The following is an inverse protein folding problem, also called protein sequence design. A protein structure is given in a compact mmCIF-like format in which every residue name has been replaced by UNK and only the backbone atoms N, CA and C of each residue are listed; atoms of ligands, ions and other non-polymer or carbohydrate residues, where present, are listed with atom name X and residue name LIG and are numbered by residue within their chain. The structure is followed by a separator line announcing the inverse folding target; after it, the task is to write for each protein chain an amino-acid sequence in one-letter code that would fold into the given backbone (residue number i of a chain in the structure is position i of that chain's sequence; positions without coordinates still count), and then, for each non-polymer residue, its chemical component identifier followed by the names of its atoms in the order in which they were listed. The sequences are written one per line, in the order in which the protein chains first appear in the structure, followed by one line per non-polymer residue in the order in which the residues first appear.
data_IF_368375518138
#
_entry.id   IF_368375518138
#
_cell.length_a   1.000
_cell.length_b   1.000
_cell.length_c   1.000
_cell.angle_alpha   90.00
_cell.angle_beta   90.00
_cell.angle_gamma   90.00
#
_symmetry.space_group_name_H-M   'P 1'
#
loop_
_entity.id
_entity.type
_entity.pdbx_description
1 polymer ?
#
# COMPACT_ATOMS: atom_id res chain seq x y z
N UNK A 1 -5.77 -19.07 -8.14
CA UNK A 1 -4.59 -18.81 -7.38
C UNK A 1 -4.70 -17.82 -6.32
N UNK A 2 -5.00 -18.44 -5.17
CA UNK A 2 -5.19 -16.87 -3.63
C UNK A 2 -4.17 -16.21 -3.99
N UNK A 3 -4.04 -15.07 -3.44
CA UNK A 3 -2.92 -14.39 -3.03
C UNK A 3 -3.61 -13.02 -2.03
N UNK A 4 -2.65 -13.02 -0.63
CA UNK A 4 -3.22 -12.04 0.11
C UNK A 4 -2.65 -11.09 -0.07
N UNK A 5 -3.11 -9.69 -0.12
CA UNK A 5 -2.85 -8.35 0.18
C UNK A 5 -2.61 -7.59 1.88
N UNK A 6 -1.62 -7.92 2.22
CA UNK A 6 -1.06 -6.96 3.53
C UNK A 6 -1.66 -5.40 3.14
N UNK A 7 -2.60 -5.78 4.32
CA UNK A 7 -2.79 -4.17 4.78
C UNK A 7 -1.38 -3.70 5.14
N UNK A 8 -1.08 -1.72 5.90
CA UNK A 8 -0.18 -1.25 6.13
C UNK A 8 -0.89 -0.09 7.36
N UNK A 9 -0.32 -0.16 8.46
CA UNK A 9 -0.40 0.84 9.38
C UNK A 9 0.93 1.93 9.20
N UNK A 10 1.12 3.11 9.28
CA UNK A 10 1.79 4.11 9.28
C UNK A 10 2.20 4.27 11.37
N UNK A 11 3.25 3.78 11.41
CA UNK A 11 3.14 3.82 13.27
C UNK A 11 3.33 5.97 13.28
N UNK A 12 3.94 5.95 12.63
CA UNK A 12 4.37 7.65 13.00
C UNK A 12 4.20 8.01 11.37
N UNK A 13 4.12 9.64 11.32
CA UNK A 13 4.10 10.75 10.25
C UNK A 13 4.00 12.11 10.37
N UNK A 14 4.99 12.11 9.56
CA UNK A 14 5.74 13.80 9.99
C UNK A 14 5.77 13.73 8.29
N UNK A 15 5.11 15.47 8.67
CA UNK A 15 5.68 16.40 6.96
C UNK A 15 6.87 17.14 7.26
N UNK A 16 7.80 16.99 6.44
CA UNK A 16 8.46 17.06 6.69
C UNK A 16 9.02 18.98 5.51
N UNK A 17 8.35 18.74 4.29
CA UNK A 17 8.21 20.32 3.94
C UNK A 17 7.23 19.89 2.35
N UNK A 18 6.68 21.03 2.20
CA UNK A 18 6.03 20.96 1.08
C UNK A 18 7.15 21.17 -0.63
N UNK A 19 6.87 20.45 -1.61
CA UNK A 19 7.75 20.29 -2.79
C UNK A 19 7.20 21.22 -3.94
N UNK A 20 8.09 21.16 -4.58
CA UNK A 20 7.86 22.47 -6.11
C UNK A 20 6.69 21.66 -6.66
N UNK A 21 6.73 20.38 -6.62
CA UNK A 21 5.41 19.67 -7.78
C UNK A 21 3.62 19.31 -6.67
N UNK A 22 4.31 20.34 -5.57
CA UNK A 22 3.13 20.15 -4.71
C UNK A 22 2.75 19.24 -3.89
N UNK A 23 3.50 18.31 -3.83
CA UNK A 23 3.54 16.90 -2.94
C UNK A 23 4.46 17.58 -1.35
N UNK A 24 4.77 16.51 -0.71
CA UNK A 24 5.14 17.13 0.64
C UNK A 24 6.27 15.88 0.49
N UNK A 25 7.85 16.20 1.12
CA UNK A 25 8.52 14.97 2.08
C UNK A 25 7.60 14.55 3.21
N UNK A 26 7.86 13.65 3.09
CA UNK A 26 7.17 12.79 4.42
C UNK A 26 8.84 12.20 5.17
N UNK A 27 8.46 11.94 6.47
CA UNK A 27 9.03 10.85 7.08
C UNK A 27 7.86 10.08 7.75
N UNK A 28 7.96 8.52 7.64
CA UNK A 28 7.14 7.46 8.12
C UNK A 28 7.78 6.05 8.43
N UNK A 29 7.69 5.70 9.67
CA UNK A 29 7.54 3.83 9.34
C UNK A 29 6.36 3.24 9.19
N UNK A 30 6.73 2.31 7.94
CA UNK A 30 5.24 1.56 8.03
C UNK A 30 5.44 0.34 8.67
N UNK A 31 4.15 -0.28 8.85
CA UNK A 31 4.33 -2.00 9.85
C UNK A 31 3.04 -2.28 8.92
N UNK A 32 3.63 -3.78 8.02
CA UNK A 32 2.04 -4.38 7.76
C UNK A 32 1.75 -5.02 8.88
N UNK A 33 0.38 -5.26 8.67
CA UNK A 33 -0.33 -6.13 9.70
C UNK A 33 -1.07 -7.65 8.90
N UNK A 34 -1.41 -8.19 9.83
CA UNK A 34 -2.08 -9.25 9.58
C UNK A 34 -3.69 -9.42 9.17
N UNK A 35 -4.51 -8.17 8.33
CA UNK A 35 -5.10 -7.83 7.94
C UNK A 35 -5.27 -7.86 5.95
N UNK A 36 -5.92 -8.80 5.37
CA UNK A 36 -5.89 -8.87 4.08
C UNK A 36 -6.94 -8.83 3.30
N UNK A 37 -6.73 -7.95 1.98
CA UNK A 37 -7.43 -8.54 0.50
C UNK A 37 -7.27 -10.00 0.02
N UNK A 38 -7.66 -10.75 -0.06
CA UNK A 38 -7.88 -12.01 -1.14
C UNK A 38 -8.14 -11.45 -2.35
N UNK A 39 -6.85 -11.81 -3.06
CA UNK A 39 -6.99 -11.23 -4.50
C UNK A 39 -6.97 -12.98 -5.70
N UNK A 40 -8.41 -13.01 -5.81
CA UNK A 40 -7.92 -14.07 -6.90
C UNK A 40 -7.74 -13.78 -8.62
N UNK A 41 -6.96 -14.64 -9.06
CA UNK A 41 -6.77 -14.24 -10.33
C UNK A 41 -6.91 -15.92 -11.21
N UNK A 42 -8.23 -15.65 -12.32
CA UNK A 42 -8.62 -16.41 -13.20
C UNK A 42 -8.29 -15.74 -14.90
N UNK A 43 -7.86 -16.79 -15.47
CA UNK A 43 -7.42 -16.55 -16.95
C UNK A 43 -8.97 -16.70 -17.70
N UNK A 44 -8.94 -15.94 -18.49
CA UNK A 44 -10.01 -15.73 -19.27
C UNK A 44 -9.12 -16.38 -20.64
N UNK A 45 -10.17 -17.68 -21.19
CA UNK A 45 -9.52 -17.84 -22.57
C UNK A 45 -10.43 -17.09 -23.40
N UNK A 46 -10.26 -16.67 -24.09
CA UNK A 46 -11.24 -16.13 -25.68
C UNK A 46 -10.98 -17.30 -26.58
N UNK A 47 -12.34 -17.38 -26.99
CA UNK A 47 -12.92 -18.66 -27.84
C UNK A 47 -12.97 -17.22 -29.04
#
# INVERSE_FOLDING_TARGET
MKFLSPAKLNLNLRVISKRIDGYHNLETTFQLIDLFDEITFKKIMNL
#
